data_IF_780432620607
#
_entry.id   IF_780432620607
#
_cell.length_a   1.000
_cell.length_b   1.000
_cell.length_c   1.000
_cell.angle_alpha   90.00
_cell.angle_beta   90.00
_cell.angle_gamma   90.00
#
_symmetry.space_group_name_H-M   'P 1'
#
loop_
_entity.id
_entity.type
_entity.pdbx_description
1 polymer ?
#
# COMPACT_ATOMS: atom_id res chain seq x y z
N UNK A 1 -7.77 22.73 -3.51
CA UNK A 1 -7.22 21.69 -3.89
C UNK A 1 -6.28 20.80 -3.47
N UNK A 2 -5.99 19.80 -2.82
CA UNK A 2 -5.12 18.77 -2.65
C UNK A 2 -4.56 17.56 -3.82
N UNK A 3 -3.76 17.14 -4.31
CA UNK A 3 -3.26 16.04 -4.99
C UNK A 3 -2.10 15.30 -4.51
N UNK A 4 -2.68 13.98 -4.57
CA UNK A 4 -1.22 13.38 -4.10
C UNK A 4 -0.55 13.02 -5.37
N UNK A 5 0.92 12.82 -5.25
CA UNK A 5 1.82 12.66 -5.90
C UNK A 5 2.98 11.76 -5.40
N UNK A 6 2.00 10.32 -5.53
CA UNK A 6 2.26 9.24 -4.36
C UNK A 6 3.78 8.54 -5.06
N UNK A 7 3.96 8.20 -6.28
CA UNK A 7 5.71 7.57 -6.62
C UNK A 7 6.52 9.11 -6.39
N UNK A 8 6.30 10.05 -6.40
CA UNK A 8 6.73 11.42 -5.51
C UNK A 8 6.81 11.50 -3.92
N UNK A 9 6.10 10.79 -3.37
CA UNK A 9 5.99 10.96 -1.66
C UNK A 9 5.83 12.16 -1.09
N UNK A 10 4.48 12.86 -2.00
CA UNK A 10 4.38 14.81 -1.75
C UNK A 10 3.04 14.83 -2.45
N UNK A 11 2.31 15.92 -1.44
CA UNK A 11 1.14 16.33 -1.52
C UNK A 11 1.01 17.77 -2.56
N UNK A 12 0.64 18.14 -3.52
CA UNK A 12 0.23 19.43 -4.02
C UNK A 12 -0.59 19.94 -3.75
N UNK A 13 -0.81 21.22 -3.17
CA UNK A 13 -1.99 22.22 -3.28
C UNK A 13 -2.23 22.92 -4.85
N UNK A 14 -3.30 23.71 -4.96
CA UNK A 14 -3.69 23.28 -6.46
C UNK A 14 -4.78 24.64 -6.08
N UNK A 15 -4.88 25.99 -6.28
CA UNK A 15 -5.68 26.88 -7.01
C UNK A 15 -6.42 26.61 -8.25
N UNK A 16 -7.85 25.82 -8.22
CA UNK A 16 -7.91 25.47 -9.46
C UNK A 16 -8.51 26.77 -10.48
N UNK A 17 -8.76 27.49 -9.47
CA UNK A 17 -9.22 28.91 -9.89
C UNK A 17 -8.38 30.01 -10.86
N UNK A 18 -7.20 29.85 -10.16
CA UNK A 18 -5.97 30.39 -10.90
C UNK A 18 -5.17 29.63 -11.37
N UNK A 19 -5.71 28.32 -11.93
CA UNK A 19 -4.88 27.20 -12.50
C UNK A 19 -3.40 27.24 -12.16
N UNK A 20 -3.17 27.16 -10.90
CA UNK A 20 -2.22 26.55 -10.75
C UNK A 20 -1.76 26.49 -9.37
N UNK A 21 -0.17 25.54 -9.20
CA UNK A 21 0.24 25.16 -8.35
C UNK A 21 0.61 25.82 -7.15
N UNK A 22 0.21 25.74 -5.86
CA UNK A 22 0.37 26.73 -4.96
C UNK A 22 1.76 26.25 -3.72
N UNK A 23 1.90 25.02 -3.40
CA UNK A 23 2.71 24.43 -3.21
C UNK A 23 3.00 22.53 -3.46
N UNK A 24 4.25 22.54 -2.91
CA UNK A 24 4.22 20.61 -3.17
C UNK A 24 5.10 20.48 -1.91
N UNK A 25 4.88 19.54 -0.97
CA UNK A 25 5.08 19.14 0.29
C UNK A 25 5.24 17.84 -0.05
N UNK A 26 6.63 17.24 0.47
CA UNK A 26 7.27 16.05 0.56
C UNK A 26 6.61 16.15 1.82
N UNK A 27 6.56 14.45 1.85
CA UNK A 27 6.01 13.74 2.70
C UNK A 27 6.69 12.96 4.01
N UNK A 28 7.67 12.68 3.73
CA UNK A 28 8.79 12.22 4.20
C UNK A 28 9.09 10.63 4.51
N UNK A 29 9.05 10.05 5.84
CA UNK A 29 8.96 8.31 6.04
C UNK A 29 8.84 8.24 7.74
N UNK A 30 8.14 7.26 7.83
CA UNK A 30 7.96 6.83 9.18
C UNK A 30 8.79 5.93 9.50
N UNK A 31 9.88 6.09 10.52
CA UNK A 31 10.74 5.50 11.38
C UNK A 31 9.66 3.92 11.42
N UNK A 32 10.73 3.04 11.36
CA UNK A 32 10.89 1.40 11.92
C UNK A 32 11.16 1.27 13.12
N UNK A 33 11.91 2.31 14.20
CA UNK A 33 12.88 1.72 15.14
C UNK A 33 11.98 2.22 16.24
N UNK A 34 10.95 2.61 16.02
CA UNK A 34 9.87 3.03 16.86
C UNK A 34 8.29 2.63 17.03
N UNK A 35 8.39 1.76 15.51
CA UNK A 35 7.00 0.66 15.33
C UNK A 35 7.57 -0.14 14.75
N UNK A 36 7.25 -1.32 14.90
CA UNK A 36 7.04 -3.21 14.39
C UNK A 36 6.39 -3.26 12.64
N UNK A 37 7.70 -3.82 12.01
CA UNK A 37 7.32 -4.31 10.91
C UNK A 37 7.67 -5.62 10.64
N UNK A 38 6.47 -6.71 9.98
CA UNK A 38 6.79 -7.63 9.55
C UNK A 38 7.42 -7.60 8.12
N UNK A 39 8.44 -8.07 7.65
CA UNK A 39 9.63 -7.54 6.61
C UNK A 39 9.95 -8.66 5.97
N UNK A 40 9.96 -9.96 5.84
CA UNK A 40 10.16 -11.60 5.46
C UNK A 40 9.16 -12.22 5.40
N UNK A 41 8.90 -12.92 4.03
CA UNK A 41 8.12 -13.72 3.72
C UNK A 41 8.90 -15.06 4.03
N UNK A 42 10.34 -15.15 4.19
CA UNK A 42 11.39 -16.64 4.23
C UNK A 42 11.43 -16.94 5.88
N UNK A 43 10.83 -15.95 6.73
CA UNK A 43 11.38 -16.58 8.08
C UNK A 43 10.25 -17.61 8.77
N UNK A 44 9.62 -17.74 7.70
CA UNK A 44 8.34 -18.65 8.19
C UNK A 44 7.69 -18.71 9.11
N UNK A 45 7.64 -17.92 9.78
CA UNK A 45 6.83 -16.81 11.16
C UNK A 45 6.24 -15.73 10.65
N UNK A 46 4.64 -16.22 10.53
CA UNK A 46 3.57 -15.02 9.92
C UNK A 46 3.24 -14.18 11.35
N UNK A 47 3.58 -12.96 11.25
CA UNK A 47 3.67 -11.76 11.93
C UNK A 47 4.97 -11.28 12.91
N UNK A 48 6.17 -11.84 12.14
CA UNK A 48 7.33 -11.84 13.32
C UNK A 48 7.52 -10.02 12.81
N UNK A 49 6.52 -9.75 13.93
CA UNK A 49 6.70 -8.03 14.17
C UNK A 49 8.35 -7.73 14.81
N UNK A 50 8.77 -6.90 13.91
CA UNK A 50 10.33 -5.99 14.70
C UNK A 50 10.73 -5.15 14.64
N UNK A 51 11.27 -4.22 14.72
CA UNK A 51 11.76 -3.33 14.81
C UNK A 51 13.01 -2.69 14.25
N UNK A 52 13.10 -1.62 13.16
CA UNK A 52 14.48 -1.67 12.40
C UNK A 52 15.13 -0.03 12.39
N UNK A 53 16.22 -0.23 13.19
CA UNK A 53 16.96 1.44 13.78
C UNK A 53 17.53 1.52 11.74
N UNK A 54 17.17 2.51 11.96
CA UNK A 54 17.80 3.43 10.13
C UNK A 54 17.17 2.39 8.99
N UNK A 55 15.99 2.33 9.34
CA UNK A 55 14.99 1.70 8.16
C UNK A 55 13.40 2.45 8.64
N UNK A 56 13.47 3.17 6.85
CA UNK A 56 11.58 4.00 6.95
C UNK A 56 11.16 3.57 6.17
N UNK A 57 9.53 3.87 6.07
CA UNK A 57 8.88 3.51 4.73
C UNK A 57 8.72 4.97 4.44
N UNK A 58 8.32 5.12 3.31
CA UNK A 58 8.18 6.35 2.73
C UNK A 58 6.07 6.23 2.77
N UNK A 59 5.64 7.66 3.02
CA UNK A 59 4.32 7.71 2.77
C UNK A 59 3.12 7.97 2.06
N UNK A 60 4.37 8.26 0.67
CA UNK A 60 3.89 7.96 -1.04
C UNK A 60 2.19 7.11 -0.63
N UNK A 61 1.34 8.45 -0.74
CA UNK A 61 0.25 8.09 -0.71
C UNK A 61 -0.84 7.85 -1.74
N UNK A 62 -1.58 6.95 -1.66
CA UNK A 62 -2.43 6.45 -3.34
C UNK A 62 -3.64 7.21 -3.32
N UNK A 63 -4.02 6.84 -2.24
CA UNK A 63 -5.51 7.95 -2.17
C UNK A 63 -5.47 8.86 -0.76
N UNK A 64 -6.38 10.07 -1.36
CA UNK A 64 -6.30 11.18 0.03
C UNK A 64 -7.92 11.45 -0.17
N UNK A 65 -8.33 11.66 1.36
CA UNK A 65 -9.40 12.88 1.54
C UNK A 65 -9.40 13.74 2.64
N UNK A 66 -10.42 14.56 2.36
CA UNK A 66 -9.88 16.07 3.23
C UNK A 66 -10.99 16.22 4.23
N UNK A 67 -11.16 17.11 5.31
CA UNK A 67 -12.27 17.56 6.04
C UNK A 67 -11.53 19.09 6.96
N UNK A 68 -12.69 19.09 7.20
CA UNK A 68 -12.85 20.06 8.34
C UNK A 68 -13.04 20.31 9.19
N UNK A 69 -12.21 20.59 10.52
CA UNK A 69 -12.49 20.51 12.09
C UNK A 69 -12.05 21.91 12.78
N UNK A 70 -13.29 22.47 12.95
CA UNK A 70 -12.58 23.61 14.20
C UNK A 70 -12.05 25.02 12.98
N UNK A 71 -12.46 25.05 11.79
CA UNK A 71 -12.38 25.66 10.51
C UNK A 71 -11.12 25.78 10.02
N UNK A 72 -10.40 24.28 10.39
CA UNK A 72 -8.77 24.10 9.78
C UNK A 72 -9.52 22.79 9.15
N UNK A 73 -8.97 22.86 7.37
CA UNK A 73 -8.58 21.70 6.75
C UNK A 73 -7.51 20.51 7.40
N UNK A 74 -7.95 19.78 6.91
CA UNK A 74 -7.07 18.73 7.54
C UNK A 74 -7.56 17.72 5.72
N UNK A 75 -6.21 16.89 6.15
CA UNK A 75 -5.71 15.83 4.44
C UNK A 75 -5.34 14.53 5.34
N UNK A 76 -6.10 13.15 4.83
CA UNK A 76 -5.72 12.26 5.12
C UNK A 76 -5.31 11.21 3.97
N UNK A 77 -4.36 10.48 4.16
CA UNK A 77 -3.76 9.37 3.55
C UNK A 77 -3.78 8.20 3.21
N UNK A 78 -4.20 7.40 2.42
CA UNK A 78 -3.38 6.07 2.92
C UNK A 78 -2.11 5.80 2.21
N UNK A 79 -1.01 5.38 3.15
CA UNK A 79 -0.01 5.23 2.73
C UNK A 79 0.62 3.83 2.38
N UNK A 80 0.44 3.75 0.81
CA UNK A 80 0.32 2.32 0.62
C UNK A 80 1.69 2.41 0.03
N UNK A 81 2.45 3.07 -0.46
CA UNK A 81 3.64 2.81 -0.97
C UNK A 81 3.45 2.66 -3.08
N UNK A 82 4.43 3.18 -3.67
CA UNK A 82 4.38 2.96 -4.96
C UNK A 82 5.60 2.89 -5.56
N UNK A 83 6.53 2.32 -6.72
CA UNK A 83 7.53 2.64 -7.66
C UNK A 83 7.39 3.62 -8.56
N UNK A 84 8.60 3.88 -8.99
CA UNK A 84 8.94 4.39 -10.30
C UNK A 84 8.75 3.94 -11.50
N UNK A 85 7.55 3.08 -12.43
CA UNK A 85 8.61 1.73 -13.01
C UNK A 85 7.67 2.90 -14.71
N UNK A 86 8.23 2.97 -15.56
CA UNK A 86 8.33 4.19 -16.36
C UNK A 86 8.63 3.08 -18.08
N UNK A 87 8.11 2.42 -18.70
CA UNK A 87 8.73 1.94 -19.54
C UNK A 87 7.89 1.86 -21.34
N UNK A 88 8.00 1.52 -22.03
CA UNK A 88 7.15 1.39 -23.49
C UNK A 88 6.78 0.10 -23.94
N UNK A 89 5.48 0.14 -24.84
CA UNK A 89 5.22 -1.54 -25.26
C UNK A 89 6.38 -1.13 -26.23
N UNK A 90 7.10 -2.94 -26.65
CA UNK A 90 7.71 -3.00 -27.35
C UNK A 90 7.98 -4.62 -27.91
N UNK A 91 8.51 -5.12 -28.89
CA UNK A 91 9.14 -6.57 -28.59
C UNK A 91 10.25 -6.99 -27.33
N UNK A 92 10.02 -8.07 -27.25
CA UNK A 92 11.29 -8.48 -26.30
C UNK A 92 12.64 -8.12 -26.56
N UNK A 93 13.08 -8.73 -28.42
CA UNK A 93 13.96 -8.32 -28.70
C UNK A 93 14.52 -6.90 -28.77
N UNK A 94 14.05 -5.91 -28.98
CA UNK A 94 13.95 -4.83 -29.16
C UNK A 94 14.34 -4.22 -27.46
N UNK A 95 13.45 -4.49 -26.66
CA UNK A 95 13.44 -4.39 -25.06
C UNK A 95 14.96 -4.51 -25.18
N UNK A 96 15.77 -5.86 -25.23
CA UNK A 96 17.16 -6.60 -24.45
C UNK A 96 18.16 -5.85 -25.77
N UNK A 97 17.63 -5.78 -26.81
CA UNK A 97 18.52 -4.54 -27.59
C UNK A 97 19.17 -3.08 -27.05
N UNK A 98 17.72 -2.73 -26.30
CA UNK A 98 18.15 -1.62 -25.62
C UNK A 98 18.56 -1.62 -24.13
N UNK A 99 18.72 -2.36 -23.76
CA UNK A 99 19.40 -2.91 -22.01
C UNK A 99 18.34 -2.77 -21.22
N UNK A 100 17.10 -2.86 -21.54
CA UNK A 100 16.04 -2.62 -20.59
C UNK A 100 15.31 -3.71 -20.31
N UNK A 101 14.53 -4.14 -19.25
CA UNK A 101 13.83 -4.80 -18.49
C UNK A 101 12.70 -5.90 -19.35
N UNK A 102 12.34 -6.60 -19.80
CA UNK A 102 11.33 -7.01 -19.95
C UNK A 102 10.69 -7.25 -19.03
N UNK A 103 8.92 -7.29 -19.07
CA UNK A 103 8.29 -7.26 -18.29
C UNK A 103 7.12 -8.74 -18.45
N UNK A 104 7.55 -9.16 -19.42
CA UNK A 104 6.30 -10.22 -20.43
C UNK A 104 7.18 -11.63 -19.92
N UNK A 105 5.87 -12.24 -20.36
CA UNK A 105 6.66 -14.02 -20.01
C UNK A 105 8.04 -14.29 -20.26
N UNK A 106 8.93 -14.69 -19.90
CA UNK A 106 10.29 -15.22 -20.71
C UNK A 106 10.45 -16.34 -21.11
N UNK A 107 9.40 -17.37 -21.44
CA UNK A 107 9.57 -18.39 -22.01
C UNK A 107 8.73 -18.27 -23.44
N UNK A 108 9.12 -17.74 -24.20
CA UNK A 108 8.44 -17.37 -25.21
C UNK A 108 9.04 -18.29 -26.45
N UNK A 109 8.68 -18.59 -27.51
CA UNK A 109 9.24 -19.04 -28.41
C UNK A 109 10.11 -17.70 -29.48
N UNK A 110 11.05 -18.33 -30.21
CA UNK A 110 11.57 -17.64 -31.37
C UNK A 110 10.70 -16.54 -32.08
N UNK A 111 9.79 -16.79 -32.02
CA UNK A 111 8.50 -15.94 -33.08
C UNK A 111 7.93 -15.13 -32.45
N UNK A 112 7.63 -15.10 -30.98
CA UNK A 112 6.99 -14.16 -29.61
C UNK A 112 8.16 -13.67 -29.53
N UNK A 113 9.92 -13.81 -29.42
CA UNK A 113 10.65 -12.68 -28.78
C UNK A 113 10.82 -11.58 -29.68
N UNK A 114 10.60 -11.62 -31.05
CA UNK A 114 10.75 -10.89 -31.94
C UNK A 114 9.42 -10.10 -32.39
N UNK A 115 8.01 -10.61 -32.56
CA UNK A 115 6.47 -10.20 -32.58
C UNK A 115 6.07 -10.05 -31.43
N UNK A 116 5.83 -10.74 -30.35
CA UNK A 116 5.05 -10.25 -29.06
C UNK A 116 5.15 -8.87 -28.57
N UNK A 117 4.56 -7.73 -28.29
CA UNK A 117 4.89 -6.43 -27.80
C UNK A 117 4.19 -6.47 -26.46
N UNK A 118 4.71 -6.63 -25.51
CA UNK A 118 4.62 -6.16 -24.20
C UNK A 118 5.34 -4.93 -22.94
N UNK A 119 4.72 -4.63 -22.27
CA UNK A 119 5.71 -3.49 -21.93
C UNK A 119 7.48 -4.04 -21.33
N UNK A 120 8.08 -2.72 -22.11
CA UNK A 120 9.74 -3.21 -21.78
C UNK A 120 10.33 -1.47 -20.43
N UNK A 121 10.42 -2.16 -18.95
CA UNK A 121 10.84 -1.53 -18.10
C UNK A 121 12.26 -0.82 -18.63
N UNK A 122 11.91 0.43 -19.14
CA UNK A 122 12.88 1.75 -18.64
C UNK A 122 13.67 2.06 -17.61
N UNK A 123 12.65 2.14 -16.82
CA UNK A 123 13.14 2.75 -15.36
C UNK A 123 12.47 2.11 -14.66
N UNK A 124 13.25 1.79 -12.96
CA UNK A 124 12.61 1.34 -11.91
C UNK A 124 13.11 1.37 -10.98
N UNK A 125 12.86 2.05 -10.08
CA UNK A 125 13.07 2.80 -8.51
C UNK A 125 13.50 2.01 -7.71
N UNK A 126 12.58 0.39 -7.62
CA UNK A 126 12.86 -0.47 -6.63
C UNK A 126 13.54 -1.61 -6.95
N UNK A 127 14.73 -1.98 -5.71
CA UNK A 127 15.45 -2.97 -5.90
C UNK A 127 14.92 -3.46 -4.30
N UNK A 128 15.08 -4.73 -4.34
CA UNK A 128 15.49 -6.02 -3.13
C UNK A 128 16.25 -5.32 -1.91
N UNK A 129 16.03 -5.50 -0.99
CA UNK A 129 17.35 -5.01 0.06
C UNK A 129 18.77 -5.73 -0.23
N UNK A 130 18.48 -6.70 -0.74
CA UNK A 130 19.86 -7.53 -0.85
C UNK A 130 20.74 -6.84 -1.61
N UNK A 131 20.57 -6.15 -2.68
CA UNK A 131 20.85 -5.72 -3.71
C UNK A 131 21.65 -3.93 -3.37
N UNK A 132 21.10 -3.28 -2.20
CA UNK A 132 21.80 -2.32 -1.73
C UNK A 132 23.24 -2.47 -1.50
N UNK A 133 23.78 -1.45 -1.41
CA UNK A 133 24.77 -0.77 -1.34
C UNK A 133 25.18 -0.44 0.03
N UNK A 134 25.26 -0.63 1.12
CA UNK A 134 25.51 0.34 2.46
C UNK A 134 26.86 -0.58 2.98
N UNK A 135 27.57 0.87 3.69
CA UNK A 135 28.67 1.30 4.38
C UNK A 135 28.53 -0.40 5.69
N UNK A 136 29.98 -1.16 6.02
CA UNK A 136 30.10 -1.85 6.09
C UNK A 136 29.85 -1.50 7.82
N UNK A 137 30.12 -0.68 8.45
CA UNK A 137 29.16 -0.30 9.57
C UNK A 137 27.67 -0.01 9.75
N UNK A 138 27.08 -0.22 8.77
CA UNK A 138 25.30 0.24 8.83
C UNK A 138 25.08 -0.44 9.47
N UNK A 139 24.24 0.16 10.16
CA UNK A 139 23.13 -0.85 11.43
C UNK A 139 22.28 -2.31 10.41
N UNK A 140 21.86 -1.39 9.50
CA UNK A 140 20.81 -2.80 8.67
C UNK A 140 21.98 -3.55 7.56
N UNK A 141 23.63 -3.36 7.42
CA UNK A 141 24.18 -4.18 7.16
C UNK A 141 24.01 -5.57 6.61
N UNK A 142 23.81 -6.33 7.94
CA UNK A 142 23.56 -7.71 7.95
C UNK A 142 21.86 -8.12 7.61
N UNK A 143 21.09 -7.30 8.44
CA UNK A 143 19.91 -7.68 7.91
C UNK A 143 19.26 -7.45 6.59
N UNK A 144 19.95 -6.70 5.75
CA UNK A 144 20.17 -6.72 4.46
C UNK A 144 20.51 -7.79 3.40
N UNK A 145 21.11 -8.93 4.33
CA UNK A 145 21.76 -9.40 3.63
C UNK A 145 21.09 -10.80 3.42
N UNK A 146 20.34 -11.00 4.70
CA UNK A 146 19.17 -11.72 5.64
C UNK A 146 17.95 -12.31 4.85
N UNK A 147 17.73 -13.60 3.86
CA UNK A 147 16.63 -13.58 3.16
C UNK A 147 15.32 -13.76 4.35
N UNK A 148 16.19 -13.92 5.60
CA UNK A 148 14.32 -13.93 7.00
C UNK A 148 14.30 -12.67 7.12
N UNK A 149 15.28 -11.25 6.85
CA UNK A 149 14.70 -10.37 7.41
C UNK A 149 14.67 -9.25 6.14
N UNK A 150 15.61 -7.91 6.07
CA UNK A 150 15.02 -7.34 5.00
C UNK A 150 16.02 -7.34 3.47
N UNK A 151 16.48 -8.41 3.41
CA UNK A 151 16.80 -8.62 2.02
C UNK A 151 16.42 -8.95 0.74
N UNK A 152 14.84 -9.14 1.22
CA UNK A 152 13.76 -9.22 0.31
C UNK A 152 12.87 -7.69 0.10
N UNK A 153 12.85 -7.54 1.48
CA UNK A 153 12.00 -6.11 1.59
C UNK A 153 12.49 -5.39 0.02
N UNK A 154 11.26 -5.09 -0.09
CA UNK A 154 11.49 -3.70 -1.48
C UNK A 154 11.80 -2.54 -0.90
N UNK A 155 12.70 -1.45 -1.34
CA UNK A 155 13.42 -0.27 -0.67
C UNK A 155 13.84 0.11 -2.58
N UNK A 156 13.85 1.64 -1.54
CA UNK A 156 14.04 2.68 -2.78
C UNK A 156 15.64 2.30 -3.47
N UNK A 157 15.88 2.00 -4.84
CA UNK A 157 16.96 2.33 -5.17
C UNK A 157 18.34 3.75 -5.12
N UNK A 158 19.17 3.80 -4.19
CA UNK A 158 19.93 5.00 -4.20
C UNK A 158 20.28 5.35 -5.58
N UNK A 159 21.10 6.20 -4.92
CA UNK A 159 21.79 6.44 -6.27
C UNK A 159 23.48 6.04 -5.93
N UNK A 160 24.06 5.66 -5.09
CA UNK A 160 25.23 5.18 -4.19
C UNK A 160 24.99 4.06 -3.38
N UNK A 161 26.09 4.18 -2.91
CA UNK A 161 26.35 3.32 -1.59
C UNK A 161 25.62 4.68 -0.33
N UNK A 162 24.98 3.96 0.16
CA UNK A 162 24.62 4.31 1.82
C UNK A 162 25.50 4.18 2.77
N UNK A 163 25.54 5.58 3.56
CA UNK A 163 26.63 5.79 4.78
C UNK A 163 26.11 5.35 5.80
N UNK A 164 26.61 5.14 6.96
CA UNK A 164 26.13 4.26 8.33
C UNK A 164 25.38 5.33 8.66
N UNK A 165 24.99 6.74 8.83
CA UNK A 165 23.92 7.21 9.24
C UNK A 165 22.81 7.92 8.19
N UNK A 166 22.82 7.25 7.18
CA UNK A 166 21.69 7.31 6.09
C UNK A 166 20.54 6.32 6.15
N UNK A 167 19.63 6.76 6.00
CA UNK A 167 18.18 5.45 5.97
C UNK A 167 18.21 4.91 4.69
N UNK A 168 17.80 3.50 4.68
CA UNK A 168 16.68 2.77 4.08
C UNK A 168 15.67 2.86 3.42
N UNK A 169 15.25 3.10 3.00
CA UNK A 169 14.06 3.89 2.37
C UNK A 169 13.53 3.17 1.77
N UNK A 170 12.16 2.06 2.50
CA UNK A 170 11.07 1.19 2.07
C UNK A 170 9.78 1.71 1.25
N UNK A 171 9.07 0.81 -0.13
CA UNK A 171 7.73 0.92 -0.20
C UNK A 171 6.84 1.22 0.99
N UNK A 172 6.00 2.31 1.32
CA UNK A 172 4.89 2.17 2.29
C UNK A 172 5.01 2.45 3.39
N UNK A 173 4.37 3.61 3.93
CA UNK A 173 4.20 3.42 5.63
C UNK A 173 3.39 2.56 6.09
N UNK A 174 2.52 1.96 5.23
CA UNK A 174 1.81 0.93 5.79
C UNK A 174 0.80 1.67 6.99
N UNK A 175 0.07 2.55 6.95
CA UNK A 175 -0.43 3.19 7.29
C UNK A 175 -1.29 4.31 6.97
N UNK A 176 -2.54 4.96 7.42
CA UNK A 176 -3.10 6.21 7.28
C UNK A 176 -2.18 7.29 8.40
N UNK A 177 -1.80 8.13 7.83
CA UNK A 177 -2.01 9.69 8.35
C UNK A 177 -2.96 11.07 8.22
N UNK A 178 -2.63 12.00 9.08
CA UNK A 178 -3.38 13.45 8.68
C UNK A 178 -2.72 14.85 9.01
N UNK A 179 -2.68 15.52 8.15
CA UNK A 179 -1.61 16.23 7.26
C UNK A 179 -2.43 17.84 7.74
N UNK A 180 -1.97 18.83 8.34
CA UNK A 180 -2.74 19.99 7.86
C UNK A 180 -2.64 20.61 6.80
N UNK A 181 -2.76 21.87 6.46
CA UNK A 181 -3.23 22.31 4.77
C UNK A 181 -1.51 22.93 4.74
N UNK A 182 -0.35 22.70 5.59
CA UNK A 182 1.07 23.00 5.04
C UNK A 182 1.76 21.92 5.04
N UNK A 183 0.96 20.66 4.87
CA UNK A 183 1.72 19.56 4.82
C UNK A 183 2.47 19.01 5.90
N UNK A 184 2.03 19.53 6.86
CA UNK A 184 2.59 18.94 8.53
C UNK A 184 1.93 17.85 8.49
N UNK A 185 2.72 16.98 9.49
CA UNK A 185 2.02 15.35 9.92
C UNK A 185 1.05 16.19 11.20
N UNK A 186 0.25 15.67 10.93
CA UNK A 186 -0.58 15.99 12.48
C UNK A 186 -0.72 14.44 13.33
N UNK A 187 -0.83 13.81 12.64
CA UNK A 187 -1.06 12.15 13.08
C UNK A 187 -0.46 10.88 11.91
N UNK A 188 -0.16 10.15 13.01
CA UNK A 188 0.38 8.97 12.25
C UNK A 188 -0.21 7.50 12.69
N UNK A 189 -0.75 6.50 12.23
CA UNK A 189 -1.38 5.29 12.78
C UNK A 189 0.12 4.04 13.33
N UNK A 190 0.95 4.53 13.11
CA UNK A 190 2.24 4.15 13.17
C UNK A 190 2.29 2.26 12.48
N UNK A 191 2.02 1.39 13.31
CA UNK A 191 1.80 0.09 13.12
C UNK A 191 0.55 -1.09 13.32
N UNK A 192 -0.82 0.09 13.52
CA UNK A 192 -1.98 -0.55 14.00
C UNK A 192 -2.54 -1.18 13.11
N UNK A 193 -2.31 -1.28 11.79
CA UNK A 193 -2.85 -1.69 10.96
C UNK A 193 -2.52 -2.89 11.12
N UNK A 194 -1.30 -3.21 10.90
CA UNK A 194 -0.72 -4.59 11.02
C UNK A 194 -0.93 -5.45 12.18
N UNK A 195 -1.01 -4.99 13.48
CA UNK A 195 -0.85 -5.38 14.47
C UNK A 195 -2.52 -5.35 14.66
N UNK A 196 -3.59 -4.89 14.00
CA UNK A 196 -5.43 -4.62 14.73
C UNK A 196 -5.70 -6.53 13.37
N UNK A 197 -4.94 -6.32 12.36
CA UNK A 197 -5.12 -7.40 10.91
C UNK A 197 -4.71 -9.14 11.74
N UNK A 198 -3.33 -8.30 12.72
CA UNK A 198 -2.43 -10.09 13.06
C UNK A 198 -3.71 -10.28 14.57
N UNK A 199 -4.02 -9.57 14.57
CA UNK A 199 -4.86 -9.67 16.29
C UNK A 199 -6.53 -10.39 15.64
N UNK A 200 -6.72 -10.05 14.57
CA UNK A 200 -8.44 -10.58 13.76
C UNK A 200 -8.30 -12.12 13.12
N UNK A 201 -7.44 -12.33 12.32
CA UNK A 201 -6.78 -13.33 11.18
C UNK A 201 -5.45 -13.16 11.20
N UNK A 202 -4.93 -13.77 12.37
CA UNK A 202 -3.36 -14.28 11.77
C UNK A 202 -3.31 -15.34 10.72
N UNK A 203 -4.15 -16.12 10.28
CA UNK A 203 -3.29 -17.30 9.92
C UNK A 203 -3.63 -16.84 8.22
N UNK A 204 -4.51 -15.82 7.95
CA UNK A 204 -4.42 -15.05 6.60
C UNK A 204 -3.49 -13.44 6.56
N UNK A 205 -2.69 -13.49 7.58
CA UNK A 205 -2.23 -11.77 7.72
C UNK A 205 -0.97 -11.79 6.11
N UNK A 206 -0.93 -10.69 5.82
CA UNK A 206 -0.07 -10.22 4.78
C UNK A 206 -0.29 -11.12 3.83
N UNK A 207 -1.50 -11.66 3.28
CA UNK A 207 -2.34 -12.41 2.63
C UNK A 207 -2.15 -11.23 1.04
N UNK A 208 -2.20 -11.65 -0.62
CA UNK A 208 -2.22 -11.25 -1.52
C UNK A 208 -3.95 -11.42 -1.59
N UNK A 209 -4.41 -10.23 -2.80
CA UNK A 209 -6.01 -10.26 -2.79
C UNK A 209 -5.96 -11.25 -4.14
N UNK A 210 -5.11 -11.63 -4.76
CA UNK A 210 -5.44 -12.75 -5.74
C UNK A 210 -5.36 -14.62 -5.34
N UNK A 211 -4.79 -14.69 -4.59
CA UNK A 211 -4.94 -16.05 -3.77
C UNK A 211 -5.30 -15.45 -1.86
N UNK A 212 -5.98 -16.62 -1.56
CA UNK A 212 -6.32 -16.98 -0.37
C UNK A 212 -5.52 -18.32 0.37
N UNK A 213 -4.47 -19.15 -0.27
CA UNK A 213 -3.32 -19.80 0.54
C UNK A 213 -1.76 -18.50 0.23
N UNK A 214 -1.94 -17.57 0.77
CA UNK A 214 -0.78 -16.86 0.26
C UNK A 214 -0.35 -16.41 1.69
N UNK A 215 -0.87 -16.55 2.72
CA UNK A 215 -0.09 -16.09 3.80
C UNK A 215 1.05 -16.47 4.26
N UNK A 216 2.59 -15.88 4.39
CA UNK A 216 2.31 -14.47 4.34
C UNK A 216 3.52 -14.31 3.44
N UNK A 217 2.50 -13.29 2.02
CA UNK A 217 3.62 -13.21 0.83
C UNK A 217 3.63 -11.94 0.77
N UNK A 218 3.16 -11.05 1.15
CA UNK A 218 3.28 -9.80 1.84
C UNK A 218 4.32 -8.88 2.50
N UNK A 219 4.89 -9.38 3.44
CA UNK A 219 5.77 -9.00 4.12
C UNK A 219 6.41 -8.49 3.85
N UNK A 220 7.20 -8.77 2.85
CA UNK A 220 8.56 -8.31 2.41
C UNK A 220 8.23 -7.73 0.66
N UNK A 221 6.86 -7.00 1.02
CA UNK A 221 6.62 -6.16 -0.30
C UNK A 221 5.74 -5.15 0.93
N UNK A 222 4.65 -4.68 0.71
CA UNK A 222 3.58 -3.82 1.21
C UNK A 222 2.76 -3.87 2.14
N UNK A 223 2.59 -5.26 2.63
CA UNK A 223 1.99 -5.74 3.74
C UNK A 223 0.46 -5.94 3.39
N UNK A 224 -0.14 -5.07 4.52
CA UNK A 224 -1.56 -5.28 4.63
C UNK A 224 -2.43 -3.92 3.39
N UNK A 225 -1.62 -3.35 2.92
CA UNK A 225 -1.27 -2.52 1.63
C UNK A 225 -2.78 -1.40 1.84
N UNK A 226 -2.70 -0.59 2.57
CA UNK A 226 -4.36 0.72 2.85
C UNK A 226 -3.80 1.38 1.60
N UNK A 227 -5.04 1.73 0.96
CA UNK A 227 -5.36 2.18 -0.53
C UNK A 227 -6.21 2.75 -0.61
N UNK A 228 -7.60 2.50 -0.45
CA UNK A 228 -8.91 3.10 -0.51
C UNK A 228 -9.14 4.05 0.70
N UNK A 229 -9.49 5.42 0.62
CA UNK A 229 -9.32 6.57 2.02
C UNK A 229 -11.03 7.17 1.87
N UNK A 230 -12.03 6.95 2.37
CA UNK A 230 -13.04 8.53 2.69
C UNK A 230 -13.18 8.71 4.32
N UNK A 231 -13.88 10.12 4.25
CA UNK A 231 -13.89 10.55 5.53
C UNK A 231 -15.03 10.87 5.34
N UNK A 232 -16.31 11.11 6.58
CA UNK A 232 -17.66 11.55 6.11
C UNK A 232 -17.42 12.01 8.12
N UNK A 233 -18.46 13.23 8.07
CA UNK A 233 -18.85 13.49 8.88
C UNK A 233 -20.39 13.04 9.14
N UNK A 234 -20.30 12.65 10.53
CA UNK A 234 -21.70 11.63 11.10
C UNK A 234 -22.12 11.66 12.76
N UNK A 235 -22.92 12.67 12.73
CA UNK A 235 -24.07 13.15 14.29
C UNK A 235 -22.60 13.92 14.85
N UNK A 236 -21.98 14.95 14.11
CA UNK A 236 -21.43 15.62 14.91
C UNK A 236 -19.65 15.59 14.90
N UNK A 237 -19.52 13.82 14.57
CA UNK A 237 -18.03 13.26 14.47
C UNK A 237 -17.51 13.16 13.00
N UNK A 238 -15.99 13.16 13.44
CA UNK A 238 -15.89 12.65 11.92
C UNK A 238 -15.20 11.23 11.72
N UNK A 239 -15.44 10.56 10.61
CA UNK A 239 -14.74 8.90 10.83
C UNK A 239 -13.91 8.70 9.54
N UNK A 240 -13.13 8.62 9.34
CA UNK A 240 -12.00 7.60 8.35
C UNK A 240 -12.48 6.19 8.18
N UNK A 241 -12.87 5.81 6.76
CA UNK A 241 -12.82 4.39 6.22
C UNK A 241 -11.58 4.45 5.80
N UNK A 242 -10.44 3.20 5.81
CA UNK A 242 -9.49 2.50 4.60
C UNK A 242 -9.90 1.26 4.68
N UNK A 243 -9.68 1.41 3.31
CA UNK A 243 -9.77 -0.11 2.60
C UNK A 243 -8.32 -0.46 2.65
N UNK A 244 -8.41 -1.94 2.99
CA UNK A 244 -6.47 -2.82 2.69
C UNK A 244 -7.12 -3.46 1.03
N UNK A 245 -5.80 -2.84 0.67
CA UNK A 245 -5.68 -3.77 -0.93
C UNK A 245 -5.56 -5.23 -0.80
N UNK A 246 -4.90 -5.50 -0.18
CA UNK A 246 -4.25 -7.06 -0.21
C UNK A 246 -4.87 -8.10 0.38
N UNK A 247 -4.94 -7.68 1.86
CA UNK A 247 -5.56 -8.45 2.95
C UNK A 247 -6.70 -8.54 2.81
N UNK A 248 -7.36 -7.11 2.82
CA UNK A 248 -8.80 -7.27 2.42
C UNK A 248 -9.35 -6.58 3.72
N UNK A 249 -10.72 -5.65 4.12
CA UNK A 249 -11.44 -5.56 4.83
C UNK A 249 -11.49 -3.89 4.80
N UNK A 250 -11.76 -2.99 5.72
CA UNK A 250 -11.61 -1.63 6.07
C UNK A 250 -11.70 -1.39 7.69
N UNK A 251 -10.41 -0.64 8.04
CA UNK A 251 -10.35 0.15 9.38
C UNK A 251 -11.36 1.27 9.15
N UNK A 252 -12.15 1.53 10.62
CA UNK A 252 -12.59 2.51 10.87
C UNK A 252 -11.97 3.67 11.79
N UNK A 253 -11.55 4.76 12.08
CA UNK A 253 -11.04 5.72 12.86
C UNK A 253 -12.25 6.95 12.91
N UNK A 254 -12.25 7.16 14.16
CA UNK A 254 -12.35 8.27 14.91
C UNK A 254 -11.55 9.34 14.95
N UNK A 255 -11.85 10.37 13.62
CA UNK A 255 -11.16 11.17 13.46
C UNK A 255 -11.28 12.96 14.03
N UNK A 256 -12.50 13.11 14.91
CA UNK A 256 -13.26 14.45 15.69
C UNK A 256 -11.92 14.89 15.98
N UNK A 257 -10.64 14.63 16.72
CA UNK A 257 -9.49 15.42 17.05
C UNK A 257 -8.40 14.95 16.11
N UNK A 258 -7.86 15.43 15.34
CA UNK A 258 -7.11 14.87 14.37
C UNK A 258 -5.26 14.85 14.87
N UNK A 259 -5.57 15.40 16.44
CA UNK A 259 -4.07 14.87 16.86
C UNK A 259 -4.31 13.16 17.27
N UNK A 260 -5.43 13.12 17.78
CA UNK A 260 -5.67 11.54 18.23
C UNK A 260 -6.69 10.88 18.12
N UNK A 261 -6.48 10.23 16.53
CA UNK A 261 -7.39 9.54 15.89
C UNK A 261 -7.49 8.04 16.91
N UNK A 262 -8.74 7.62 16.87
CA UNK A 262 -9.00 6.30 17.86
C UNK A 262 -9.70 5.22 16.68
N UNK A 263 -9.09 4.12 16.98
CA UNK A 263 -9.42 3.29 16.03
C UNK A 263 -10.78 2.60 16.70
N UNK A 264 -12.07 2.46 15.83
CA UNK A 264 -13.36 2.00 16.09
C UNK A 264 -13.57 0.42 15.78
N UNK A 265 -13.41 0.46 14.71
CA UNK A 265 -13.73 -1.02 14.21
C UNK A 265 -12.92 -1.83 12.82
N UNK A 266 -12.85 -2.70 12.78
CA UNK A 266 -12.48 -3.51 11.58
C UNK A 266 -12.95 -4.68 10.83
N UNK A 267 -13.59 -4.44 9.69
CA UNK A 267 -14.23 -5.47 9.16
C UNK A 267 -13.93 -5.76 7.74
N UNK A 268 -14.09 -7.50 7.64
CA UNK A 268 -13.53 -7.72 6.31
C UNK A 268 -14.50 -8.56 6.15
N UNK A 269 -14.43 -8.90 4.46
CA UNK A 269 -15.85 -9.88 4.34
C UNK A 269 -15.70 -10.78 3.14
N UNK A 270 -14.27 -10.55 3.34
CA UNK A 270 -13.48 -11.88 2.39
C UNK A 270 -13.43 -13.26 3.66
N UNK A 271 -13.70 -14.33 2.63
CA UNK A 271 -13.88 -15.85 3.08
C UNK A 271 -12.50 -16.75 2.38
N UNK A 272 -11.33 -16.60 3.36
CA UNK A 272 -9.93 -17.81 2.96
C UNK A 272 -10.34 -18.63 2.71
N UNK A 273 -11.31 -19.41 3.54
CA UNK A 273 -11.71 -20.77 2.41
C UNK A 273 -11.95 -20.72 1.55
N UNK A 274 -12.28 -20.18 0.80
CA UNK A 274 -12.59 -20.05 -0.56
C UNK A 274 -12.09 -19.64 -1.80
N UNK A 275 -11.67 -20.36 -2.76
CA UNK A 275 -11.11 -20.18 -3.53
C UNK A 275 -11.26 -18.82 -4.72
N UNK A 276 -10.54 -17.34 -4.81
CA UNK A 276 -10.67 -16.56 -5.30
C UNK A 276 -11.38 -16.68 -6.63
N UNK A 277 -11.30 -17.37 -7.14
CA UNK A 277 -12.04 -17.62 -8.67
C UNK A 277 -12.29 -18.96 -8.89
N UNK A 278 -13.43 -19.35 -9.69
CA UNK A 278 -13.86 -20.59 -10.19
C UNK A 278 -12.92 -21.83 -10.26
N UNK A 279 -11.83 -21.22 -10.81
CA UNK A 279 -10.70 -22.27 -11.01
C UNK A 279 -9.71 -21.92 -10.60
N UNK A 280 -8.33 -22.33 -10.04
CA UNK A 280 -7.54 -21.92 -9.59
C UNK A 280 -6.15 -23.06 -10.03
N UNK A 281 -4.97 -22.57 -9.53
CA UNK A 281 -4.11 -23.20 -9.80
C UNK A 281 -3.04 -22.84 -8.88
N UNK A 282 -2.53 -23.76 -8.25
CA UNK A 282 -1.67 -23.25 -7.27
C UNK A 282 -1.91 -22.72 -6.06
N UNK A 283 -3.55 -21.82 -6.06
CA UNK A 283 -4.41 -21.03 -5.11
C UNK A 283 -4.70 -19.54 -5.83
N UNK A 284 -3.54 -19.64 -7.35
CA UNK A 284 -4.04 -18.10 -7.97
C UNK A 284 -5.23 -18.45 -8.96
N UNK A 285 -5.67 -17.27 -9.84
CA UNK A 285 -6.79 -17.63 -10.37
C UNK A 285 -6.44 -17.78 -11.60
N UNK A 286 -6.99 -18.93 -12.30
CA UNK A 286 -6.28 -19.75 -13.83
C UNK A 286 -7.52 -19.26 -14.68
N UNK A 287 -8.71 -18.53 -14.45
CA UNK A 287 -9.88 -18.33 -15.61
C UNK A 287 -10.41 -16.90 -14.98
N UNK A 288 -9.75 -16.22 -14.46
CA UNK A 288 -10.23 -14.63 -14.46
C UNK A 288 -11.94 -14.54 -13.90
N UNK A 289 -12.37 -15.73 -13.60
CA UNK A 289 -14.00 -15.67 -13.15
C UNK A 289 -13.87 -15.93 -11.76
N UNK A 290 -14.01 -15.16 -11.02
CA UNK A 290 -14.28 -14.93 -9.72
C UNK A 290 -15.39 -15.74 -9.11
N UNK A 291 -15.05 -16.55 -8.21
CA UNK A 291 -16.04 -16.99 -7.30
C UNK A 291 -16.73 -16.08 -6.01
N UNK A 292 -18.10 -15.77 -6.08
CA UNK A 292 -18.55 -15.40 -5.44
C UNK A 292 -18.94 -15.52 -3.73
N UNK A 293 -18.24 -16.53 -3.68
CA UNK A 293 -18.17 -16.71 -2.04
C UNK A 293 -17.02 -16.23 -0.92
N UNK A 294 -15.82 -16.18 -2.09
CA UNK A 294 -14.61 -15.48 -1.68
C UNK A 294 -14.86 -14.28 -0.80
N UNK A 295 -15.49 -13.52 -0.92
CA UNK A 295 -16.15 -12.10 -1.39
C UNK A 295 -15.46 -11.34 -0.85
N UNK A 296 -15.42 -9.72 -0.43
CA UNK A 296 -14.14 -8.68 -0.82
C UNK A 296 -13.03 -9.08 -1.39
N UNK A 297 -12.51 -8.96 -2.43
CA UNK A 297 -11.21 -9.26 -3.31
C UNK A 297 -10.56 -7.84 -3.86
N UNK A 298 -9.50 -6.77 -3.16
CA UNK A 298 -9.40 -5.81 -3.68
C UNK A 298 -9.94 -4.38 -3.39
N UNK A 299 -10.19 -3.97 -2.16
CA UNK A 299 -10.91 -2.28 -1.59
C UNK A 299 -10.07 -1.50 -2.29
N UNK A 300 -10.67 -0.66 -3.86
CA UNK A 300 -9.89 0.12 -4.35
C UNK A 300 -10.50 1.76 -3.90
N UNK A 301 -11.47 1.45 -3.55
CA UNK A 301 -12.22 3.08 -3.29
C UNK A 301 -13.52 2.54 -2.23
N UNK A 302 -13.81 3.84 -1.68
CA UNK A 302 -14.78 4.11 -0.91
C UNK A 302 -15.41 5.46 -0.84
N UNK A 303 -16.82 5.42 -1.08
CA UNK A 303 -17.69 6.27 -0.94
C UNK A 303 -18.84 6.55 0.12
N UNK A 304 -18.72 7.24 1.11
CA UNK A 304 -19.78 7.63 2.29
C UNK A 304 -20.83 8.17 1.43
N UNK A 305 -22.03 7.66 1.71
CA UNK A 305 -23.60 8.50 1.24
C UNK A 305 -24.68 8.23 2.29
N UNK A 306 -25.68 9.06 2.30
CA UNK A 306 -26.48 8.56 3.10
C UNK A 306 -28.17 8.02 2.28
N UNK A 307 -28.98 7.69 2.68
CA UNK A 307 -30.52 6.70 2.12
C UNK A 307 -31.18 6.67 3.36
N UNK A 308 -32.09 7.70 3.04
CA UNK A 308 -33.28 7.20 4.27
C UNK A 308 -33.14 7.98 5.52
N UNK A 309 -31.96 8.63 5.63
CA UNK A 309 -31.38 8.76 7.01
C UNK A 309 -30.71 7.72 7.17
N UNK A 310 -30.60 7.18 6.61
CA UNK A 310 -29.54 6.01 7.39
C UNK A 310 -27.86 6.44 6.75
N UNK A 311 -26.88 6.01 6.96
CA UNK A 311 -25.22 6.35 7.13
C UNK A 311 -24.79 4.89 6.16
N UNK A 312 -24.09 5.37 5.00
CA UNK A 312 -23.70 4.10 4.07
C UNK A 312 -22.34 4.46 3.57
N UNK A 313 -21.35 3.19 3.39
CA UNK A 313 -20.01 3.18 2.86
C UNK A 313 -20.08 2.34 1.71
N UNK A 314 -19.91 2.48 0.14
CA UNK A 314 -19.63 2.09 -0.91
C UNK A 314 -18.28 1.96 -1.11
N UNK A 315 -17.93 0.49 -0.88
CA UNK A 315 -16.87 -0.12 -1.52
C UNK A 315 -16.76 -0.54 -3.01
N UNK A 316 -15.57 -0.54 -3.69
CA UNK A 316 -15.40 -1.02 -4.83
C UNK A 316 -14.42 -1.94 -4.61
N UNK A 317 -14.45 -3.27 -5.35
CA UNK A 317 -13.59 -4.17 -4.86
C UNK A 317 -13.20 -4.37 -6.62
N UNK A 318 -11.78 -4.41 -6.85
CA UNK A 318 -11.23 -4.41 -8.42
C UNK A 318 -11.15 -5.89 -8.42
N UNK A 319 -10.16 -6.80 -7.80
CA UNK A 319 -9.68 -7.94 -8.15
C UNK A 319 -11.55 -8.69 -8.28
N UNK A 320 -12.31 -8.49 -7.20
CA UNK A 320 -13.15 -9.58 -7.21
C UNK A 320 -14.66 -8.94 -8.66
N UNK A 321 -14.39 -7.48 -8.69
CA UNK A 321 -14.90 -6.80 -9.90
C UNK A 321 -16.20 -6.52 -9.50
N UNK A 322 -16.56 -6.22 -7.40
CA UNK A 322 -17.84 -5.75 -7.25
C UNK A 322 -18.03 -4.88 -6.71
N UNK A 323 -18.90 -4.22 -5.96
CA UNK A 323 -19.09 -3.35 -5.23
C UNK A 323 -20.29 -3.47 -3.76
N UNK A 324 -19.67 -3.81 -2.47
CA UNK A 324 -20.30 -3.66 -1.93
C UNK A 324 -20.66 -2.64 -0.85
N UNK A 325 -22.03 -2.90 -0.02
CA UNK A 325 -22.39 -1.58 0.38
C UNK A 325 -22.68 -1.93 2.02
N UNK A 326 -22.00 -1.21 2.88
CA UNK A 326 -22.27 -1.77 4.31
C UNK A 326 -22.96 -0.45 4.92
N UNK A 327 -24.23 -0.67 5.44
CA UNK A 327 -24.52 0.39 6.66
C UNK A 327 -23.64 0.42 7.94
N UNK A 328 -23.94 1.93 8.49
CA UNK A 328 -23.04 2.79 9.50
C UNK A 328 -23.81 2.54 10.50
N UNK A 329 -23.85 1.49 11.27
CA UNK A 329 -25.04 1.30 12.73
C UNK A 329 -23.70 2.25 13.84
N UNK A 330 -24.97 2.48 14.70
CA UNK A 330 -24.18 3.43 15.93
C UNK A 330 -24.55 3.19 16.85
#
# INVERSE_FOLDING_TARGET
>A
MFVALQENNALASIDVSAMRVTGIYGLGGKSWQDAKLDASNKDKIVGNLQSYPMLEGLYMPDSIASYTVDGQTYILTANEGDGREYGFDTTQQKCDELGYKWDGDEDQSKTDYQSKQDFCIAYIDEVRGKKLKVADNHSLAAALKDNEQLARLKVIKPEGELAADQKVQAFGARSFSIWNDKGERVYDSGDEFANIVLMNDKANFNSTNDNNDSADDRSDDKGVEPEAIEVASINGRHYAFIGLERHGGIMVYDITTPTQALFVSYVNNRDFSQPVCTKVDDGDCDNDTYNPKAGDLGPESIKYFTRQGQHFIAVGNEVSGTTSVFRIDF
#
